data_IF_018517120793
#
_entry.id   IF_018517120793
#
_cell.length_a   1.000
_cell.length_b   1.000
_cell.length_c   1.000
_cell.angle_alpha   90.00
_cell.angle_beta   90.00
_cell.angle_gamma   90.00
#
_symmetry.space_group_name_H-M   'P 1'
#
loop_
_entity.id
_entity.type
_entity.pdbx_description
1 polymer ?
#
# COMPACT_ATOMS: atom_id res chain seq x y z
N UNK A 1 15.24 -20.22 1.53
CA UNK A 1 14.00 -19.18 2.55
C UNK A 1 14.53 -17.63 3.00
N UNK A 2 16.05 -17.82 3.73
CA UNK A 2 16.58 -16.58 4.07
C UNK A 2 16.71 -15.31 2.79
N UNK A 3 17.16 -15.41 1.43
CA UNK A 3 17.05 -14.56 0.69
C UNK A 3 15.67 -13.67 0.64
N UNK A 4 14.61 -14.50 0.13
CA UNK A 4 13.31 -14.06 -0.58
C UNK A 4 12.74 -13.23 0.52
N UNK A 5 12.80 -13.62 2.42
CA UNK A 5 12.22 -12.72 3.22
C UNK A 5 13.07 -11.42 3.22
N UNK A 6 14.68 -11.76 3.43
CA UNK A 6 15.41 -9.95 2.97
C UNK A 6 14.98 -9.94 2.26
N UNK A 7 14.63 -10.28 0.96
CA UNK A 7 13.87 -9.17 -0.12
C UNK A 7 12.64 -8.76 -0.13
N UNK A 8 11.51 -9.41 0.44
CA UNK A 8 10.46 -8.68 1.01
C UNK A 8 10.33 -7.15 1.87
N UNK A 9 11.25 -8.07 3.10
CA UNK A 9 11.22 -7.24 4.13
C UNK A 9 12.13 -5.62 3.60
N UNK A 10 13.28 -5.91 2.84
CA UNK A 10 13.93 -5.14 2.24
C UNK A 10 13.12 -3.97 1.47
N UNK A 11 12.46 -4.73 0.58
CA UNK A 11 11.55 -3.80 -0.62
C UNK A 11 10.38 -2.91 -0.09
N UNK A 12 9.28 -3.89 1.61
CA UNK A 12 8.56 -3.31 1.50
C UNK A 12 9.42 -2.04 2.75
N UNK A 13 10.17 -2.00 3.60
CA UNK A 13 10.75 -1.31 4.18
C UNK A 13 11.23 -0.15 3.19
N UNK A 14 12.03 -0.21 2.32
CA UNK A 14 12.36 0.60 1.28
C UNK A 14 11.13 1.52 0.63
N UNK A 15 9.79 1.36 0.71
CA UNK A 15 8.60 1.40 0.07
C UNK A 15 7.99 2.62 1.29
N UNK A 16 8.10 2.20 2.68
CA UNK A 16 7.74 2.71 3.46
C UNK A 16 7.83 3.52 3.58
N UNK A 17 9.23 4.00 3.88
CA UNK A 17 10.33 4.93 4.03
C UNK A 17 10.08 5.54 3.04
N UNK A 18 10.07 5.59 2.15
CA UNK A 18 9.75 6.82 0.27
C UNK A 18 8.32 7.19 0.64
N UNK A 19 7.61 6.45 1.01
CA UNK A 19 6.31 6.80 1.31
C UNK A 19 6.15 7.96 2.42
N UNK A 20 6.44 7.84 3.68
CA UNK A 20 6.53 8.37 4.78
C UNK A 20 7.44 9.51 4.70
N UNK A 21 8.42 10.02 3.60
CA UNK A 21 9.66 10.30 3.30
C UNK A 21 8.67 11.61 3.00
N UNK A 22 8.09 10.97 1.56
CA UNK A 22 7.00 12.25 0.44
C UNK A 22 5.76 12.36 0.84
N UNK A 23 5.53 12.17 1.66
CA UNK A 23 4.16 12.21 2.59
C UNK A 23 4.29 12.93 3.43
N UNK A 24 5.58 13.32 4.41
CA UNK A 24 5.76 14.13 5.10
C UNK A 24 6.75 15.48 4.72
N UNK A 25 7.22 15.20 3.65
CA UNK A 25 7.99 16.57 3.25
C UNK A 25 7.13 17.87 2.64
N UNK A 26 7.74 18.66 3.73
CA UNK A 26 6.74 20.20 3.27
C UNK A 26 6.34 20.76 2.08
N UNK A 27 5.04 20.56 2.28
CA UNK A 27 4.29 21.03 0.66
C UNK A 27 4.11 23.04 -0.01
N UNK A 28 5.60 22.93 -0.22
CA UNK A 28 5.46 24.35 -0.57
C UNK A 28 4.51 24.47 -2.14
N UNK A 29 3.34 25.20 -1.77
CA UNK A 29 2.65 26.18 -2.07
C UNK A 29 1.96 25.95 -3.64
N UNK A 30 2.80 24.76 -4.35
CA UNK A 30 1.56 24.19 -5.55
C UNK A 30 0.41 24.08 -5.20
N UNK A 31 -0.88 24.79 -4.99
CA UNK A 31 -1.98 23.88 -4.75
C UNK A 31 -2.34 23.46 -6.06
N UNK A 32 -1.97 22.15 -6.38
CA UNK A 32 -2.24 21.68 -7.88
C UNK A 32 -3.65 21.69 -8.16
N UNK A 33 -4.04 22.35 -8.82
CA UNK A 33 -5.55 22.15 -9.77
C UNK A 33 -6.09 20.76 -9.68
N UNK A 34 -5.24 19.50 -9.48
CA UNK A 34 -5.63 17.92 -9.75
C UNK A 34 -5.78 17.87 -8.07
N UNK A 35 -6.67 17.90 -7.55
CA UNK A 35 -7.40 17.10 -6.32
C UNK A 35 -7.29 15.60 -6.33
N UNK A 36 -7.91 15.07 -8.17
CA UNK A 36 -7.94 13.66 -8.37
C UNK A 36 -6.12 12.83 -8.42
N UNK A 37 -5.91 14.24 -8.69
CA UNK A 37 -4.19 13.11 -8.67
C UNK A 37 -3.91 13.18 -7.69
N UNK A 38 -3.74 13.91 -6.63
CA UNK A 38 -3.25 13.79 -5.41
C UNK A 38 -3.46 12.98 -4.77
N UNK A 39 -4.84 12.30 -4.75
CA UNK A 39 -5.58 10.93 -4.53
C UNK A 39 -4.82 9.96 -4.96
N UNK A 40 -4.52 10.09 -6.15
CA UNK A 40 -4.58 8.44 -7.46
C UNK A 40 -2.96 8.17 -6.54
N UNK A 41 -2.14 9.06 -6.45
CA UNK A 41 -0.62 9.32 -5.70
C UNK A 41 -0.79 8.30 -4.39
N UNK A 42 -1.92 8.45 -3.33
CA UNK A 42 -1.89 7.49 -1.92
C UNK A 42 -2.54 6.44 -2.81
N UNK A 43 -3.29 6.19 -3.17
CA UNK A 43 -3.73 5.11 -3.85
C UNK A 43 -2.44 3.88 -4.24
N UNK A 44 -1.70 4.83 -5.41
CA UNK A 44 -0.86 3.50 -5.86
C UNK A 44 0.57 3.41 -5.04
N UNK A 45 0.55 4.53 -4.40
CA UNK A 45 2.19 4.35 -3.57
C UNK A 45 1.65 3.42 -2.31
N UNK A 46 0.18 3.21 -1.50
CA UNK A 46 0.00 2.13 -0.84
C UNK A 46 -0.32 0.77 -1.18
N UNK A 47 -0.44 0.99 -2.44
CA UNK A 47 -0.54 -0.46 -3.28
C UNK A 47 0.54 -0.94 -3.51
N UNK A 48 1.43 -0.33 -4.05
CA UNK A 48 2.84 -0.55 -4.02
C UNK A 48 3.37 -1.25 -2.83
N UNK A 49 3.15 -0.35 -1.64
CA UNK A 49 4.14 -0.82 -0.49
C UNK A 49 3.31 -2.95 -0.55
N UNK A 50 2.05 -3.36 -0.74
CA UNK A 50 1.39 -4.38 -0.92
C UNK A 50 2.43 -5.36 -1.60
N UNK A 51 3.09 -4.58 -2.75
CA UNK A 51 3.49 -5.72 -3.98
C UNK A 51 4.24 -6.29 -3.40
N UNK A 52 5.75 -6.49 -2.90
CA UNK A 52 6.50 -7.64 -2.55
C UNK A 52 6.04 -8.38 -1.81
N UNK A 53 5.13 -8.48 -1.02
CA UNK A 53 4.57 -9.37 -0.02
C UNK A 53 3.06 -10.41 -1.28
N UNK A 54 2.30 -9.57 -1.75
CA UNK A 54 1.94 -9.91 -2.57
C UNK A 54 2.21 -10.86 -3.95
N UNK A 55 3.40 -10.79 -4.11
CA UNK A 55 4.21 -11.39 -4.96
C UNK A 55 5.12 -12.76 -4.62
N UNK A 56 5.36 -12.39 -3.22
CA UNK A 56 6.33 -13.54 -3.08
C UNK A 56 5.86 -14.01 -1.86
N UNK A 57 4.85 -13.96 -1.26
CA UNK A 57 4.50 -14.69 -0.03
C UNK A 57 3.17 -13.98 0.22
N UNK A 58 1.96 -14.18 -0.60
CA UNK A 58 0.70 -13.75 -0.39
C UNK A 58 0.02 -13.85 0.81
N UNK A 59 0.62 -15.19 2.33
CA UNK A 59 -0.35 -15.51 3.26
C UNK A 59 0.07 -14.25 4.26
N UNK A 60 0.99 -13.45 3.97
CA UNK A 60 1.58 -12.33 4.46
C UNK A 60 0.40 -11.05 4.32
N UNK A 61 -0.20 -10.74 3.56
CA UNK A 61 -1.30 -9.78 3.07
C UNK A 61 -2.30 -10.17 4.06
N UNK A 62 -2.90 -11.15 4.84
CA UNK A 62 -3.60 -11.18 6.05
C UNK A 62 -3.53 -10.38 6.78
N UNK A 63 -2.01 -10.36 7.47
CA UNK A 63 -1.40 -9.33 8.68
C UNK A 63 -1.00 -7.91 8.25
N UNK A 64 -0.65 -8.15 6.98
CA UNK A 64 -0.35 -5.96 6.51
C UNK A 64 -1.15 -5.78 5.83
N UNK A 65 -2.27 -6.00 5.51
CA UNK A 65 -3.05 -5.17 5.30
C UNK A 65 -3.87 -4.09 6.31
N UNK A 66 -3.92 -4.72 7.38
CA UNK A 66 -4.64 -3.95 8.33
C UNK A 66 -3.53 -2.75 9.00
N UNK A 67 -2.02 -3.43 9.28
CA UNK A 67 -1.49 -2.58 9.33
C UNK A 67 -0.96 -1.43 8.70
N UNK A 68 -1.07 -1.78 7.62
CA UNK A 68 -1.03 -0.98 6.46
C UNK A 68 -2.05 0.23 6.24
N UNK A 69 -3.19 -0.37 6.73
CA UNK A 69 -3.85 0.82 6.92
C UNK A 69 -3.88 1.74 8.23
N UNK A 70 -3.33 1.13 9.27
CA UNK A 70 -2.64 1.76 10.47
C UNK A 70 -1.73 2.72 10.40
N UNK A 71 -0.55 2.25 9.49
CA UNK A 71 0.79 3.09 8.98
C UNK A 71 0.05 4.49 8.17
N UNK A 72 -1.04 4.24 6.79
CA UNK A 72 -1.30 5.50 6.37
C UNK A 72 -1.85 6.37 7.27
N UNK A 73 -2.99 5.72 8.11
CA UNK A 73 -3.44 6.97 9.59
C UNK A 73 -2.63 7.54 10.53
N UNK A 74 -1.57 6.90 10.79
CA UNK A 74 -0.28 7.42 11.46
C UNK A 74 0.18 8.54 11.19
N UNK A 75 0.30 8.22 9.20
CA UNK A 75 1.42 9.11 8.16
C UNK A 75 0.36 10.35 8.05
N UNK A 76 -1.13 9.98 8.20
CA UNK A 76 -1.75 11.30 8.01
C UNK A 76 -2.00 12.44 9.59
N UNK A 77 -1.99 11.54 10.52
CA UNK A 77 -2.05 12.45 11.52
C UNK A 77 -0.97 13.17 12.18
N UNK A 78 0.39 12.90 11.59
CA UNK A 78 1.64 13.28 11.22
C UNK A 78 1.79 14.20 10.34
N UNK A 79 1.30 14.42 9.25
CA UNK A 79 0.88 15.29 8.25
C UNK A 79 0.95 17.00 9.21
N UNK A 80 0.06 17.52 9.89
CA UNK A 80 -0.05 18.46 10.51
C UNK A 80 1.45 19.04 11.43
N UNK A 81 1.98 17.94 11.70
CA UNK A 81 3.50 18.80 12.19
C UNK A 81 4.46 19.05 11.27
N UNK A 82 4.55 18.31 10.03
CA UNK A 82 5.20 18.71 9.33
C UNK A 82 4.35 19.88 8.45
N UNK A 83 3.88 20.80 8.35
CA UNK A 83 2.82 22.04 7.67
C UNK A 83 2.23 21.46 6.62
N UNK A 84 1.50 20.52 6.93
CA UNK A 84 0.48 19.75 5.97
C UNK A 84 -0.77 19.83 6.56
N UNK A 85 -1.46 20.13 5.50
CA UNK A 85 -3.25 19.59 6.08
C UNK A 85 -3.82 17.96 6.10
N UNK A 86 -3.90 17.81 7.37
CA UNK A 86 -4.48 16.07 7.56
C UNK A 86 -5.89 16.47 6.95
N UNK A 87 -6.22 15.22 5.59
CA UNK A 87 -7.63 15.08 4.58
C UNK A 87 -7.95 13.55 4.75
N UNK A 88 -8.49 13.33 5.14
CA UNK A 88 -9.30 12.14 5.48
C UNK A 88 -9.67 11.17 4.18
N UNK A 89 -9.94 11.98 3.21
CA UNK A 89 -9.67 11.37 2.19
C UNK A 89 -8.42 10.79 1.22
N UNK A 90 -7.10 11.29 1.59
CA UNK A 90 -5.81 10.90 1.50
C UNK A 90 -5.68 9.58 2.58
N UNK A 91 -6.57 9.06 3.63
CA UNK A 91 -5.69 7.86 4.20
C UNK A 91 -7.33 7.15 3.63
N UNK A 92 -8.49 7.33 3.20
CA UNK A 92 -9.19 6.19 2.75
C UNK A 92 -8.80 5.70 1.30
N UNK A 93 -8.18 6.62 0.22
CA UNK A 93 -7.30 6.72 -0.61
C UNK A 93 -6.15 5.59 -0.74
N UNK A 94 -5.64 5.64 0.63
CA UNK A 94 -4.46 4.83 0.68
C UNK A 94 -5.50 3.35 1.27
N UNK A 95 -6.45 3.58 1.80
CA UNK A 95 -6.41 2.51 2.43
C UNK A 95 -7.31 1.93 1.12
N UNK A 96 -7.89 2.21 0.33
CA UNK A 96 -7.98 1.90 -0.93
C UNK A 96 -7.45 1.16 -1.66
N UNK A 97 -6.08 1.64 -2.08
CA UNK A 97 -4.81 0.82 -2.40
C UNK A 97 -4.19 -0.26 -1.40
N UNK A 98 -4.82 -0.60 -0.92
CA UNK A 98 -3.88 -1.12 0.19
C UNK A 98 -4.88 -2.56 -0.04
N UNK A 99 -6.67 -2.40 0.35
CA UNK A 99 -7.32 -3.36 -0.04
C UNK A 99 -7.17 -3.54 -2.02
N UNK A 100 -7.07 -2.71 -2.29
CA UNK A 100 -7.06 -3.12 -4.07
C UNK A 100 -5.72 -4.44 -4.19
N UNK A 101 -5.11 -4.18 -3.74
CA UNK A 101 -4.33 -4.92 -4.15
C UNK A 101 -3.85 -6.76 -3.32
N UNK A 102 -4.63 -6.30 -1.94
CA UNK A 102 -4.56 -7.26 -1.26
C UNK A 102 -5.73 -8.34 -1.92
N UNK A 103 -6.94 -7.97 -1.52
CA UNK A 103 -8.09 -8.94 -2.81
C UNK A 103 -8.13 -8.87 -3.92
N UNK A 104 -7.31 -8.33 -4.76
CA UNK A 104 -7.32 -8.61 -6.16
C UNK A 104 -6.49 -10.31 -6.10
N UNK A 105 -5.16 -10.29 -4.92
CA UNK A 105 -4.26 -11.17 -4.88
C UNK A 105 -4.68 -12.35 -4.89
N UNK A 106 -5.84 -12.01 -3.06
CA UNK A 106 -6.77 -13.25 -3.34
C UNK A 106 -7.45 -14.12 -4.03
N UNK A 107 -8.15 -12.68 -4.84
CA UNK A 107 -8.84 -13.22 -6.28
C UNK A 107 -8.47 -14.30 -6.82
N UNK A 108 -7.00 -13.25 -7.32
CA UNK A 108 -6.29 -14.22 -8.68
C UNK A 108 -5.72 -15.74 -8.29
N UNK A 109 -5.40 -15.87 -6.99
CA UNK A 109 -5.04 -16.85 -5.93
C UNK A 109 -6.30 -17.94 -6.32
N UNK A 110 -7.42 -17.55 -6.30
CA UNK A 110 -8.64 -18.21 -5.93
C UNK A 110 -9.12 -18.88 -6.96
N UNK A 111 -8.82 -17.94 -8.07
CA UNK A 111 -8.98 -18.36 -9.65
C UNK A 111 -7.97 -19.50 -10.17
N UNK A 112 -6.86 -19.18 -9.91
CA UNK A 112 -5.58 -20.12 -10.38
C UNK A 112 -5.76 -21.61 -9.59
N UNK A 113 -6.50 -21.52 -8.31
CA UNK A 113 -6.47 -22.89 -7.61
C UNK A 113 -8.20 -23.75 -8.37
N UNK A 114 -9.06 -22.65 -8.61
CA UNK A 114 -10.20 -23.47 -9.03
C UNK A 114 -9.81 -23.89 -10.56
N UNK A 115 -8.98 -23.79 -11.04
CA UNK A 115 -8.16 -24.05 -12.74
C UNK A 115 -7.60 -25.51 -12.79
N UNK A 116 -6.91 -25.40 -11.73
CA UNK A 116 -5.50 -26.38 -11.06
C UNK A 116 -6.57 -27.68 -10.52
N UNK A 117 -7.99 -27.38 -9.72
CA UNK A 117 -8.72 -28.53 -9.24
C UNK A 117 -9.78 -28.78 -10.67
N UNK A 118 -9.70 -28.10 -11.92
CA UNK A 118 -11.05 -28.58 -12.55
C UNK A 118 -9.87 -29.46 -13.62
N UNK A 119 -8.78 -28.69 -13.80
CA UNK A 119 -7.83 -29.83 -14.74
C UNK A 119 -7.10 -31.27 -14.49
N UNK A 120 -7.71 -31.29 -12.78
CA UNK A 120 -6.69 -33.13 -12.11
C UNK A 120 -7.96 -33.94 -12.04
N UNK A 121 -7.51 -35.32 -12.26
CA UNK A 121 -8.16 -36.40 -11.84
C UNK A 121 -8.97 -36.82 -10.68
#
# INVERSE_FOLDING_TARGET
MHRRLFTIVLLTSLTAAAISFLALAPHHGIQSSYRMLAHLEHVLAFGLLMVPAALLRPHWLHWLWPMGIAFAGVIELLQPQFGRRADLMHWVSSSFGIVLITFGTWLALSIVDLIRHRDGP
#
